data_IF_626389507468
#
_entry.id   IF_626389507468
#
_cell.length_a   1.000
_cell.length_b   1.000
_cell.length_c   1.000
_cell.angle_alpha   90.00
_cell.angle_beta   90.00
_cell.angle_gamma   90.00
#
_symmetry.space_group_name_H-M   'P 1'
#
loop_
_entity.id
_entity.type
_entity.pdbx_description
1 polymer ?
#
# COMPACT_ATOMS: atom_id res chain seq x y z
N UNK A 1 32.04 -30.88 27.40
CA UNK A 1 31.09 -30.79 26.74
C UNK A 1 30.37 -29.10 26.96
N UNK A 2 30.42 -28.82 25.84
CA UNK A 2 30.16 -26.98 25.50
C UNK A 2 29.09 -27.28 24.90
N UNK A 3 27.64 -27.03 25.29
CA UNK A 3 26.74 -26.77 24.67
C UNK A 3 26.48 -25.23 23.69
N UNK A 4 26.74 -25.35 22.29
CA UNK A 4 26.37 -24.44 21.64
C UNK A 4 25.18 -24.16 21.94
N UNK A 5 24.38 -23.03 22.75
CA UNK A 5 23.40 -22.43 22.58
C UNK A 5 23.19 -21.50 21.25
N UNK A 6 22.59 -21.99 19.76
CA UNK A 6 22.03 -21.70 18.75
C UNK A 6 20.92 -20.90 19.08
N UNK A 7 21.60 -19.83 18.96
CA UNK A 7 20.78 -18.47 18.70
C UNK A 7 19.26 -18.45 17.98
N UNK A 8 18.22 -18.48 18.08
CA UNK A 8 17.09 -18.42 17.11
C UNK A 8 17.53 -17.31 16.51
N UNK A 9 17.56 -17.23 15.15
CA UNK A 9 17.45 -15.68 14.51
C UNK A 9 16.44 -15.81 14.08
N UNK A 10 15.74 -15.08 14.63
CA UNK A 10 14.32 -14.58 14.48
C UNK A 10 14.08 -14.06 12.99
N UNK A 11 13.32 -15.17 12.62
CA UNK A 11 12.82 -14.93 10.73
C UNK A 11 11.50 -14.41 11.01
N UNK A 12 11.33 -12.66 11.51
CA UNK A 12 10.53 -11.79 10.82
C UNK A 12 10.64 -12.28 9.30
N UNK A 13 9.60 -12.63 9.36
CA UNK A 13 8.86 -12.88 7.98
C UNK A 13 8.95 -11.69 7.20
N UNK A 14 9.55 -10.71 6.31
CA UNK A 14 9.47 -9.25 5.78
C UNK A 14 8.46 -9.68 4.78
N UNK A 15 7.35 -9.69 5.76
CA UNK A 15 6.03 -9.39 4.75
C UNK A 15 5.61 -7.88 4.22
N UNK A 16 5.46 -8.09 3.09
CA UNK A 16 5.57 -7.02 2.13
C UNK A 16 3.94 -6.58 2.40
N UNK A 17 3.85 -5.30 2.39
CA UNK A 17 2.23 -4.24 3.16
C UNK A 17 1.84 -3.79 1.95
N UNK A 18 0.37 -3.38 1.65
CA UNK A 18 0.14 -2.74 0.98
C UNK A 18 -0.82 -1.24 1.87
N UNK A 19 0.20 -0.27 2.33
CA UNK A 19 -0.18 0.91 3.02
C UNK A 19 -1.45 1.88 2.27
N UNK A 20 -2.08 1.78 2.75
CA UNK A 20 -3.12 2.77 2.09
C UNK A 20 -3.28 4.23 3.42
N UNK A 21 -2.82 5.18 2.14
CA UNK A 21 -2.72 6.69 3.16
C UNK A 21 -4.23 7.36 2.60
N UNK A 22 -5.17 7.55 3.17
CA UNK A 22 -6.50 7.97 2.43
C UNK A 22 -6.83 9.21 3.87
N UNK A 23 -7.71 10.12 2.80
CA UNK A 23 -7.89 11.22 3.60
C UNK A 23 -8.64 12.28 2.44
N UNK A 24 -9.58 13.44 3.32
CA UNK A 24 -9.81 14.29 2.27
C UNK A 24 -8.78 15.02 1.25
N UNK A 25 -9.31 15.90 0.13
CA UNK A 25 -8.39 16.44 -0.52
C UNK A 25 -7.54 17.46 -0.01
N UNK A 26 -6.17 17.24 -0.58
CA UNK A 26 -5.02 17.85 0.67
C UNK A 26 -4.74 17.67 1.63
N UNK A 27 -4.84 16.77 1.99
CA UNK A 27 -4.56 16.21 3.22
C UNK A 27 -3.08 15.54 3.58
N UNK A 28 -2.19 15.84 2.67
CA UNK A 28 -0.79 15.73 2.46
C UNK A 28 -0.86 13.83 2.12
N UNK A 29 -1.39 13.00 1.42
CA UNK A 29 -1.32 11.79 1.10
C UNK A 29 -0.13 11.50 0.23
N UNK A 30 0.07 12.30 -0.85
CA UNK A 30 0.62 11.94 -1.81
C UNK A 30 1.91 12.54 -1.54
N UNK A 31 2.33 13.58 -0.45
CA UNK A 31 3.70 13.66 -0.45
C UNK A 31 4.17 12.92 0.77
N UNK A 32 3.53 12.23 2.04
CA UNK A 32 3.63 11.20 2.72
C UNK A 32 4.02 9.97 2.33
N UNK A 33 2.90 9.97 1.08
CA UNK A 33 3.17 8.34 0.29
C UNK A 33 4.44 8.36 -0.30
N UNK A 34 4.78 9.64 -1.36
CA UNK A 34 6.46 9.32 -1.66
C UNK A 34 7.03 8.97 -0.71
N UNK A 35 7.42 9.97 0.47
CA UNK A 35 8.26 9.58 1.37
C UNK A 35 8.43 8.20 1.55
N UNK A 36 7.69 7.83 1.84
CA UNK A 36 6.88 6.47 2.84
C UNK A 36 7.59 4.89 1.36
N UNK A 37 7.08 5.15 0.23
CA UNK A 37 7.89 4.30 -0.53
C UNK A 37 9.30 4.98 -1.13
N UNK A 38 10.09 6.01 -0.66
CA UNK A 38 11.24 6.32 -0.76
C UNK A 38 11.92 4.99 0.14
N UNK A 39 11.03 5.31 1.50
CA UNK A 39 11.87 4.72 2.78
C UNK A 39 11.53 2.69 2.60
N UNK A 40 10.52 2.71 1.93
CA UNK A 40 10.35 1.26 1.52
C UNK A 40 11.09 0.75 0.74
N UNK A 41 12.26 1.84 -0.25
CA UNK A 41 12.50 1.38 -1.59
C UNK A 41 11.42 0.47 -2.71
N UNK A 42 10.69 1.19 -2.39
CA UNK A 42 9.43 0.45 -3.94
C UNK A 42 9.09 1.82 -4.93
N UNK A 43 8.96 1.38 -6.16
CA UNK A 43 9.00 1.75 -7.09
C UNK A 43 7.04 1.96 -6.98
N UNK A 44 6.24 1.29 -5.91
CA UNK A 44 4.88 1.29 -6.35
C UNK A 44 4.20 2.02 -5.67
N UNK A 45 3.85 3.38 -6.33
CA UNK A 45 2.78 4.70 -5.40
C UNK A 45 1.63 4.06 -6.37
N UNK A 46 0.69 4.19 -5.66
CA UNK A 46 -0.57 4.41 -6.51
C UNK A 46 -1.67 6.02 -5.94
N UNK A 47 -1.05 7.10 -7.02
CA UNK A 47 -1.81 8.54 -6.80
C UNK A 47 -3.37 8.21 -7.50
N UNK A 48 -4.46 8.58 -6.45
CA UNK A 48 -5.89 8.58 -7.18
C UNK A 48 -6.17 9.60 -8.34
N UNK A 49 -5.18 10.52 -8.17
CA UNK A 49 -5.74 11.44 -9.79
C UNK A 49 -4.51 10.94 -10.82
N UNK A 50 -3.33 10.07 -10.49
CA UNK A 50 -2.79 9.62 -11.48
C UNK A 50 -3.23 8.46 -12.31
N UNK A 51 -3.92 8.06 -11.19
CA UNK A 51 -4.43 6.64 -11.76
C UNK A 51 -5.95 6.67 -12.18
N UNK A 52 -6.96 8.07 -12.27
CA UNK A 52 -7.57 8.72 -12.78
C UNK A 52 -7.57 8.72 -14.21
N UNK A 53 -6.27 9.35 -14.48
CA UNK A 53 -5.86 9.58 -16.22
C UNK A 53 -5.41 8.61 -16.40
N UNK A 54 -4.97 7.41 -16.26
CA UNK A 54 -4.96 5.62 -16.73
C UNK A 54 -5.92 5.09 -16.86
N UNK A 55 -6.94 5.26 -16.49
CA UNK A 55 -8.14 4.12 -16.44
C UNK A 55 -8.98 5.76 -17.30
N UNK A 56 -8.72 6.73 -17.42
CA UNK A 56 -9.66 7.85 -18.33
C UNK A 56 -11.13 8.25 -17.82
N UNK A 57 -10.95 7.92 -16.15
CA UNK A 57 -12.07 7.95 -15.51
C UNK A 57 -12.47 9.26 -14.83
N UNK A 58 -13.17 10.33 -15.72
CA UNK A 58 -13.32 11.47 -15.20
C UNK A 58 -14.84 11.76 -14.48
N UNK A 59 -15.14 10.67 -14.05
CA UNK A 59 -16.75 10.68 -13.23
C UNK A 59 -16.60 10.58 -11.86
N UNK A 60 -16.31 11.94 -11.29
CA UNK A 60 -16.01 12.26 -10.03
C UNK A 60 -17.47 11.72 -8.84
N UNK A 61 -18.17 11.80 -9.45
CA UNK A 61 -19.82 11.08 -8.31
C UNK A 61 -19.20 9.81 -7.78
N UNK A 62 -20.34 9.00 -7.41
CA UNK A 62 -20.18 8.19 -6.38
C UNK A 62 -19.31 6.66 -7.30
N UNK A 63 -20.39 6.47 -8.22
CA UNK A 63 -19.98 5.61 -8.90
C UNK A 63 -18.86 5.73 -10.08
N UNK A 64 -18.29 6.56 -10.09
CA UNK A 64 -16.66 6.75 -10.80
C UNK A 64 -15.43 6.69 -9.24
N UNK A 65 -15.97 7.04 -8.32
CA UNK A 65 -15.15 6.77 -7.32
C UNK A 65 -14.96 5.39 -7.06
N UNK A 66 -16.08 4.97 -6.61
CA UNK A 66 -15.96 3.29 -6.59
C UNK A 66 -15.00 2.77 -7.74
N UNK A 67 -15.23 2.94 -8.70
CA UNK A 67 -14.85 2.09 -9.75
C UNK A 67 -13.20 2.75 -9.77
N UNK A 68 -13.27 3.65 -9.54
CA UNK A 68 -11.38 4.38 -9.67
C UNK A 68 -10.97 3.52 -8.25
N UNK A 69 -11.29 3.48 -7.03
CA UNK A 69 -11.17 2.79 -6.09
C UNK A 69 -10.80 0.72 -6.72
N UNK A 70 -11.94 0.60 -6.78
CA UNK A 70 -11.40 -1.00 -7.17
C UNK A 70 -10.63 -1.25 -7.96
N UNK A 71 -10.71 -0.75 -9.13
CA UNK A 71 -9.42 -0.77 -10.16
C UNK A 71 -7.74 -0.58 -9.28
N UNK A 72 -7.78 0.74 -8.83
CA UNK A 72 -6.83 1.02 -7.68
C UNK A 72 -6.47 -0.49 -6.71
N UNK A 73 -7.24 -1.30 -5.80
CA UNK A 73 -7.29 -1.69 -4.85
C UNK A 73 -7.03 -3.33 -5.78
N UNK A 74 -7.71 -3.31 -6.82
CA UNK A 74 -6.88 -5.12 -8.14
C UNK A 74 -5.50 -4.57 -8.38
N UNK A 75 -5.07 -3.20 -8.59
CA UNK A 75 -3.47 -3.27 -8.77
C UNK A 75 -3.09 -3.24 -7.85
N UNK A 76 -3.35 -2.61 -6.71
CA UNK A 76 -2.02 -3.09 -5.53
C UNK A 76 -2.19 -4.33 -5.33
N UNK A 77 -3.31 -5.15 -5.20
CA UNK A 77 -2.96 -6.40 -5.14
C UNK A 77 -2.33 -7.20 -5.61
N UNK A 78 -2.24 -7.11 -7.03
CA UNK A 78 -1.42 -7.91 -8.25
C UNK A 78 0.03 -7.39 -7.85
N UNK A 79 0.17 -6.40 -7.58
CA UNK A 79 1.91 -5.58 -7.29
C UNK A 79 2.33 -6.42 -5.76
N UNK A 80 1.81 -6.19 -4.96
CA UNK A 80 1.82 -7.11 -4.09
C UNK A 80 2.23 -8.29 -3.88
N UNK A 81 1.41 -8.88 -4.50
CA UNK A 81 1.06 -10.82 -4.99
C UNK A 81 2.24 -11.25 -5.86
N UNK A 82 2.85 -10.25 -6.95
CA UNK A 82 4.05 -11.05 -7.87
C UNK A 82 5.06 -11.14 -7.86
N UNK A 83 5.57 -10.84 -6.69
CA UNK A 83 6.56 -11.44 -5.88
C UNK A 83 6.44 -12.94 -5.50
N UNK A 84 5.56 -13.33 -4.78
CA UNK A 84 5.05 -14.33 -4.29
C UNK A 84 4.75 -15.66 -5.58
N UNK A 85 4.96 -15.33 -6.24
CA UNK A 85 4.67 -16.72 -7.81
C UNK A 85 5.99 -17.78 -7.74
N UNK A 86 6.14 -18.86 -6.90
CA UNK A 86 7.22 -19.87 -6.62
C UNK A 86 6.84 -20.51 -7.99
N UNK A 87 6.03 -20.81 -8.91
CA UNK A 87 5.93 -21.61 -9.68
C UNK A 87 6.21 -21.36 -11.39
N UNK A 88 6.40 -20.36 -11.84
CA UNK A 88 6.49 -19.94 -13.06
C UNK A 88 7.63 -20.08 -13.41
N UNK A 89 8.93 -19.70 -12.81
CA UNK A 89 10.59 -20.15 -13.24
C UNK A 89 10.29 -21.99 -13.37
N UNK A 90 10.17 -22.50 -12.64
CA UNK A 90 9.81 -24.02 -12.56
C UNK A 90 9.52 -24.54 -14.31
N UNK A 91 8.59 -23.96 -14.74
CA UNK A 91 7.90 -24.22 -15.61
C UNK A 91 8.95 -23.87 -17.38
N UNK A 92 8.74 -22.72 -17.27
CA UNK A 92 9.69 -22.18 -18.41
C UNK A 92 11.21 -22.85 -18.55
N UNK A 93 11.78 -23.71 -17.77
CA UNK A 93 13.15 -24.03 -17.55
C UNK A 93 13.36 -25.74 -17.99
N UNK A 94 12.07 -26.30 -18.43
CA UNK A 94 12.21 -27.21 -18.59
C UNK A 94 12.05 -28.14 -19.98
N UNK A 95 12.55 -27.14 -20.96
CA UNK A 95 12.35 -27.63 -22.34
C UNK A 95 13.93 -27.93 -22.96
N UNK A 96 15.39 -27.13 -22.31
CA UNK A 96 16.36 -27.91 -22.08
C UNK A 96 17.24 -28.63 -21.60
N UNK A 97 17.37 -29.86 -21.81
CA UNK A 97 18.05 -31.22 -21.17
C UNK A 97 19.15 -30.83 -20.64
N UNK A 98 19.27 -29.52 -19.66
CA UNK A 98 20.79 -28.95 -18.82
C UNK A 98 20.74 -29.12 -17.56
N UNK A 99 20.80 -30.02 -16.92
CA UNK A 99 21.60 -30.07 -15.28
C UNK A 99 21.76 -28.93 -14.83
N UNK A 100 21.18 -28.38 -13.44
CA UNK A 100 21.40 -27.28 -12.67
C UNK A 100 20.38 -25.72 -12.70
N UNK A 101 19.12 -26.24 -12.79
CA UNK A 101 18.65 -24.70 -12.36
C UNK A 101 18.45 -24.51 -10.89
N UNK A 102 19.78 -23.25 -10.97
CA UNK A 102 19.62 -22.79 -9.64
C UNK A 102 18.46 -21.65 -9.76
N UNK A 103 17.76 -21.99 -8.68
CA UNK A 103 16.24 -21.52 -8.39
C UNK A 103 16.72 -20.22 -8.34
N UNK A 104 15.76 -19.00 -9.02
CA UNK A 104 16.34 -17.82 -8.67
C UNK A 104 15.48 -17.17 -7.63
N UNK A 105 15.80 -16.64 -6.01
CA UNK A 105 15.44 -16.47 -4.56
C UNK A 105 14.32 -16.35 -5.58
N UNK A 106 13.02 -17.13 -4.64
CA UNK A 106 11.58 -16.31 -4.63
C UNK A 106 11.86 -15.21 -4.71
N UNK A 107 11.50 -13.82 -5.30
CA UNK A 107 11.20 -12.69 -4.40
C UNK A 107 9.99 -12.81 -3.74
N UNK A 108 10.57 -12.32 -2.26
CA UNK A 108 9.14 -11.79 -1.75
C UNK A 108 8.74 -10.65 -2.02
N UNK A 109 7.05 -10.79 -2.39
CA UNK A 109 5.86 -9.56 -2.81
C UNK A 109 7.08 -8.10 -2.48
N UNK A 110 5.85 -7.33 -2.66
CA UNK A 110 6.38 -5.71 -3.34
C UNK A 110 5.18 -4.95 -2.27
N UNK A 111 6.08 -4.05 -1.74
CA UNK A 111 5.28 -3.18 -0.79
C UNK A 111 4.70 -2.38 -1.81
N UNK A 112 3.28 -1.86 -1.78
CA UNK A 112 2.77 -0.57 -2.74
C UNK A 112 1.92 0.24 -1.29
N UNK A 113 2.17 2.01 -1.65
CA UNK A 113 1.87 2.75 -1.12
C UNK A 113 0.50 3.55 -2.43
N UNK A 114 -0.34 3.30 -1.51
CA UNK A 114 -2.20 3.96 -1.98
C UNK A 114 -2.22 4.79 -1.51
N UNK A 115 -2.25 6.43 -1.93
CA UNK A 115 -2.59 7.63 -2.09
C UNK A 115 -3.77 8.11 -2.73
N UNK A 116 -5.20 7.95 -1.70
CA UNK A 116 -6.53 8.23 -2.62
C UNK A 116 -7.61 9.24 -1.49
N UNK A 117 -8.25 9.64 -1.96
CA UNK A 117 -9.53 9.93 -0.83
C UNK A 117 -9.63 8.05 -0.66
N UNK A 118 -10.11 7.60 -0.66
CA UNK A 118 -10.93 6.28 -0.80
C UNK A 118 -12.00 6.37 0.41
N UNK A 119 -13.27 7.15 -0.03
CA UNK A 119 -14.22 7.56 0.77
C UNK A 119 -15.12 6.78 2.01
N UNK A 120 -14.93 5.48 1.12
CA UNK A 120 -15.81 4.17 1.48
C UNK A 120 -15.17 3.49 2.27
N UNK A 121 -15.84 2.98 3.23
CA UNK A 121 -15.10 1.87 4.67
C UNK A 121 -15.12 0.71 3.83
N UNK A 122 -16.13 0.21 3.05
CA UNK A 122 -16.68 -1.00 2.59
C UNK A 122 -15.73 -1.70 1.15
N UNK A 123 -15.23 -0.65 0.84
CA UNK A 123 -14.05 -0.80 -0.43
C UNK A 123 -12.87 -0.87 0.35
N UNK A 124 -12.27 -0.18 1.32
CA UNK A 124 -11.27 -0.78 2.01
C UNK A 124 -11.41 -1.97 2.36
N UNK A 125 -12.42 -2.54 3.02
CA UNK A 125 -12.93 -4.17 3.93
C UNK A 125 -12.59 -4.63 2.97
N UNK A 126 -12.98 -4.73 1.21
CA UNK A 126 -12.73 -5.61 0.24
C UNK A 126 -11.47 -5.54 0.20
N UNK A 127 -10.38 -4.77 0.35
CA UNK A 127 -9.18 -4.89 -0.21
C UNK A 127 -8.54 -5.58 1.13
N UNK A 128 -9.17 -5.31 2.38
CA UNK A 128 -8.41 -6.08 3.64
C UNK A 128 -8.70 -7.45 3.24
N UNK A 129 -9.94 -8.04 3.37
CA UNK A 129 -10.32 -9.60 3.10
C UNK A 129 -9.57 -10.21 1.93
N UNK A 130 -9.64 -9.28 0.99
CA UNK A 130 -8.67 -10.00 -0.50
C UNK A 130 -7.20 -9.97 -0.18
N UNK A 131 -6.48 -9.42 0.65
CA UNK A 131 -5.12 -9.06 1.63
C UNK A 131 -4.89 -9.33 2.62
N UNK A 132 -5.03 -10.55 3.45
CA UNK A 132 -5.69 -11.24 4.70
C UNK A 132 -3.74 -10.93 5.20
N UNK A 133 -4.03 -9.91 6.81
CA UNK A 133 -2.50 -9.42 6.94
C UNK A 133 -1.84 -8.52 6.59
N UNK A 134 -1.74 -8.04 4.96
CA UNK A 134 -1.18 -7.29 4.07
C UNK A 134 -1.64 -6.21 4.06
N UNK A 135 -2.37 -5.18 4.37
CA UNK A 135 -2.73 -4.15 4.80
C UNK A 135 -3.23 -3.20 5.75
N UNK A 136 -2.38 -1.76 5.82
CA UNK A 136 -2.72 -1.03 6.35
C UNK A 136 -2.65 -0.24 6.03
N UNK A 137 -4.16 0.28 6.93
CA UNK A 137 -4.74 1.75 7.03
C UNK A 137 -3.99 2.92 7.67
N UNK A 138 -3.82 4.28 7.06
CA UNK A 138 -3.88 5.15 8.14
C UNK A 138 -4.82 6.20 7.33
N UNK A 139 -5.60 6.98 7.85
CA UNK A 139 -5.89 7.83 7.85
C UNK A 139 -5.63 9.36 8.34
N UNK A 140 -5.57 10.76 7.52
CA UNK A 140 -4.88 11.42 7.54
C UNK A 140 -5.92 12.49 7.90
N UNK A 141 -5.53 12.85 8.63
CA UNK A 141 -6.88 14.32 8.75
C UNK A 141 -5.95 15.44 9.37
N UNK A 142 -6.24 16.61 8.08
CA UNK A 142 -6.24 17.61 7.94
C UNK A 142 -7.03 18.87 8.19
N UNK A 143 -7.40 19.97 9.26
CA UNK A 143 -8.38 21.02 9.63
C UNK A 143 -7.63 22.15 8.60
N UNK A 144 -6.64 21.68 7.54
CA UNK A 144 -6.11 22.97 6.71
C UNK A 144 -7.41 23.38 5.90
N UNK A 145 -7.92 25.21 5.68
CA UNK A 145 -8.89 25.21 4.69
C UNK A 145 -8.05 24.84 2.67
N UNK A 146 -7.66 23.84 2.23
CA UNK A 146 -7.39 23.85 1.55
C UNK A 146 -8.21 22.80 0.86
N UNK A 147 -8.72 22.98 -0.53
CA UNK A 147 -9.81 22.27 -1.42
C UNK A 147 -10.78 22.13 -1.03
N UNK A 148 -11.60 22.68 -0.02
CA UNK A 148 -12.43 22.37 0.40
C UNK A 148 -14.14 22.30 -0.27
N UNK A 149 -13.85 22.65 -1.46
CA UNK A 149 -14.96 22.60 -2.75
C UNK A 149 -14.85 21.33 -3.30
N UNK A 150 -13.54 20.81 -2.96
CA UNK A 150 -13.76 19.11 -3.65
C UNK A 150 -13.62 17.93 -2.82
N UNK A 151 -14.00 18.22 -1.47
CA UNK A 151 -14.42 17.50 -0.51
C UNK A 151 -15.60 16.58 -0.48
N UNK A 152 -15.01 15.31 -0.12
CA UNK A 152 -16.79 14.34 -0.44
C UNK A 152 -17.49 14.42 0.70
N UNK A 153 -18.17 14.57 0.57
CA UNK A 153 -19.68 14.97 1.73
C UNK A 153 -19.77 13.88 2.36
N UNK A 154 -20.15 12.45 1.70
CA UNK A 154 -20.25 11.25 2.34
C UNK A 154 -18.71 10.44 2.50
N UNK A 155 -17.93 11.02 2.80
CA UNK A 155 -16.92 10.17 3.60
C UNK A 155 -17.09 9.37 4.74
N UNK A 156 -16.81 8.51 4.52
CA UNK A 156 -16.65 7.53 5.64
C UNK A 156 -15.60 6.94 6.08
N UNK A 157 -14.36 7.86 7.39
CA UNK A 157 -13.46 7.33 7.86
C UNK A 157 -13.17 5.61 8.53
N UNK A 158 -14.35 5.22 8.94
CA UNK A 158 -14.37 3.82 9.30
C UNK A 158 -13.32 3.93 10.45
N UNK A 159 -12.52 2.26 10.35
CA UNK A 159 -11.83 2.02 11.50
C UNK A 159 -10.44 1.72 11.03
N UNK A 160 -9.77 3.15 10.93
CA UNK A 160 -8.26 2.46 10.27
C UNK A 160 -7.55 2.35 11.69
N UNK A 161 -6.16 1.56 10.93
CA UNK A 161 -5.04 1.15 12.00
C UNK A 161 -4.72 2.13 12.62
N UNK A 162 -4.20 3.35 12.30
CA UNK A 162 -4.23 4.49 12.55
C UNK A 162 -4.90 6.05 11.78
N UNK A 163 -4.75 6.91 13.09
CA UNK A 163 -5.01 8.17 12.73
C UNK A 163 -4.16 8.80 12.70
N UNK A 164 -3.55 9.69 11.41
CA UNK A 164 -2.64 10.93 11.89
C UNK A 164 -3.56 12.21 11.15
N UNK A 165 -2.86 13.09 12.08
CA UNK A 165 -3.04 14.50 11.85
C UNK A 165 -1.90 15.30 11.22
N UNK A 166 -1.97 15.83 10.39
CA UNK A 166 -1.12 16.38 9.42
C UNK A 166 -1.03 17.44 9.14
N UNK A 167 -1.46 18.46 10.15
CA UNK A 167 -1.11 20.11 10.33
C UNK A 167 -0.44 20.49 10.86
N UNK A 168 0.70 19.98 11.59
CA UNK A 168 2.17 19.89 11.78
C UNK A 168 3.05 19.81 10.62
N UNK A 169 4.38 20.02 10.65
CA UNK A 169 5.43 20.54 10.05
C UNK A 169 5.58 19.22 9.14
N UNK A 170 6.21 18.94 8.02
CA UNK A 170 6.09 17.90 7.09
C UNK A 170 7.08 16.88 7.53
N UNK A 171 8.00 17.38 8.39
CA UNK A 171 8.94 16.56 9.07
C UNK A 171 8.61 15.67 9.89
N UNK A 172 8.03 16.58 11.23
CA UNK A 172 7.72 15.94 12.28
C UNK A 172 5.98 14.96 11.99
N UNK A 173 5.41 15.29 11.23
CA UNK A 173 4.25 14.23 10.50
C UNK A 173 5.09 13.23 10.04
N UNK A 174 6.10 13.18 8.93
CA UNK A 174 6.63 11.99 8.60
C UNK A 174 7.45 11.15 10.20
N UNK A 175 7.97 11.42 10.50
CA UNK A 175 8.66 10.81 12.24
C UNK A 175 7.39 9.76 12.58
N UNK A 176 6.02 11.02 13.00
CA UNK A 176 5.25 10.14 13.73
C UNK A 176 4.70 8.98 12.73
N UNK A 177 4.66 9.08 11.27
CA UNK A 177 4.43 8.31 10.43
C UNK A 177 4.96 7.03 10.89
N UNK A 178 6.46 6.92 10.79
CA UNK A 178 7.27 5.77 11.04
C UNK A 178 7.43 5.64 12.46
N UNK A 179 6.63 5.84 13.58
CA UNK A 179 6.73 5.54 14.65
C UNK A 179 5.67 4.38 14.59
N UNK A 180 4.32 4.79 13.68
CA UNK A 180 3.10 4.52 13.66
C UNK A 180 3.19 2.88 13.03
N UNK A 181 3.84 2.98 11.92
CA UNK A 181 4.00 1.84 10.87
C UNK A 181 5.30 0.62 11.77
N UNK A 182 6.30 1.68 12.78
CA UNK A 182 7.34 0.68 13.31
C UNK A 182 8.26 0.69 12.05
N UNK A 183 8.28 1.46 11.34
CA UNK A 183 9.56 1.57 10.66
C UNK A 183 10.81 2.48 10.28
#
# INVERSE_FOLDING_TARGET
MLGGDTGNIDNKKNNKMIYILYGQPASGKTTLGTMLAEHLDTPFVIDGDEFREMFTNKNYGRAGREENIRNANAVATYLNKKGERDDWSAIYCKKDGGNSIQGRPVKEGTDVVMCLVNPYEGLREELKNNNQDKVFEVFLKSNRDLRKDYHVEDFEVGNPDHLLNTDEEIEETWDRLKELLKI
#
